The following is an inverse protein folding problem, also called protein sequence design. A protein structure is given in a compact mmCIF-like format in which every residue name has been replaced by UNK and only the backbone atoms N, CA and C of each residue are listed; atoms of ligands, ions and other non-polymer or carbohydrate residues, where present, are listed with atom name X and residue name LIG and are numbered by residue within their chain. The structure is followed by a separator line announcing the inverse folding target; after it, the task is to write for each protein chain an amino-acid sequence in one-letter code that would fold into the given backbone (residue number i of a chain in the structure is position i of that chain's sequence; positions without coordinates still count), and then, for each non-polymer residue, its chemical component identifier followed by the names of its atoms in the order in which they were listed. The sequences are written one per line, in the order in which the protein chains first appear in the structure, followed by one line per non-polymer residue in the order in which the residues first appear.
data_IF_500768320507
#
_entry.id   IF_500768320507
#
_cell.length_a   1.000
_cell.length_b   1.000
_cell.length_c   1.000
_cell.angle_alpha   90.00
_cell.angle_beta   90.00
_cell.angle_gamma   90.00
#
_symmetry.space_group_name_H-M   'P 1'
#
loop_
_entity.id
_entity.type
_entity.pdbx_description
1 polymer ?
#
# COMPACT_ATOMS: atom_id res chain seq x y z
N UNK A 1 66.53 11.21 -65.64
CA UNK A 1 66.09 11.32 -64.64
C UNK A 1 64.88 12.36 -64.29
N UNK A 2 63.78 11.19 -63.78
CA UNK A 2 62.52 11.94 -63.92
C UNK A 2 61.08 10.45 -62.96
N UNK A 3 61.17 9.83 -62.37
CA UNK A 3 60.00 8.97 -61.71
C UNK A 3 60.08 9.24 -60.42
N UNK A 4 59.71 9.67 -59.41
CA UNK A 4 58.80 8.71 -58.28
C UNK A 4 58.01 9.92 -57.26
N UNK A 5 57.04 10.70 -58.39
CA UNK A 5 56.16 11.83 -57.86
C UNK A 5 54.99 11.17 -57.69
N UNK A 6 54.62 10.68 -58.45
CA UNK A 6 53.29 9.62 -58.55
C UNK A 6 52.98 8.42 -57.20
N UNK A 7 53.67 7.69 -56.48
CA UNK A 7 53.68 6.88 -55.53
C UNK A 7 53.51 7.55 -54.52
N UNK A 8 54.10 9.37 -53.61
CA UNK A 8 53.71 9.24 -52.99
C UNK A 8 52.19 9.66 -52.46
N UNK A 9 51.80 9.81 -53.65
CA UNK A 9 49.93 10.56 -53.53
C UNK A 9 49.40 9.29 -53.17
N UNK A 10 49.33 8.37 -53.65
CA UNK A 10 48.81 7.29 -53.10
C UNK A 10 49.11 6.81 -52.49
N UNK A 11 50.33 6.50 -51.71
CA UNK A 11 50.75 6.48 -50.28
C UNK A 11 50.19 7.48 -49.18
N UNK A 12 49.70 8.66 -49.52
CA UNK A 12 49.42 9.23 -48.27
C UNK A 12 47.20 9.14 -48.52
N UNK A 13 47.19 8.95 -49.21
CA UNK A 13 45.52 8.30 -49.60
C UNK A 13 45.74 7.34 -48.52
N UNK A 14 46.55 6.19 -48.94
CA UNK A 14 46.02 5.63 -48.41
C UNK A 14 46.30 5.29 -46.77
N UNK A 15 47.28 5.70 -46.17
CA UNK A 15 47.80 6.30 -44.75
C UNK A 15 46.74 7.09 -44.20
N UNK A 16 45.69 8.11 -44.81
CA UNK A 16 44.98 9.00 -44.44
C UNK A 16 43.95 7.97 -44.18
N UNK A 17 43.14 7.13 -45.31
CA UNK A 17 42.33 6.31 -45.10
C UNK A 17 42.40 5.33 -44.05
N UNK A 18 43.38 4.95 -43.49
CA UNK A 18 43.54 4.15 -42.47
C UNK A 18 43.62 4.76 -41.13
N UNK A 19 44.18 6.19 -41.30
CA UNK A 19 43.85 6.67 -40.03
C UNK A 19 42.02 7.21 -39.98
N UNK A 20 41.54 7.25 -40.58
CA UNK A 20 39.89 7.59 -40.91
C UNK A 20 39.49 6.59 -40.55
N UNK A 21 39.65 5.63 -40.76
CA UNK A 21 39.32 3.81 -40.52
C UNK A 21 39.61 3.74 -38.85
N UNK A 22 40.71 3.91 -38.57
CA UNK A 22 40.93 3.96 -37.08
C UNK A 22 39.86 4.50 -36.16
N UNK A 23 40.20 5.58 -36.39
CA UNK A 23 39.07 6.93 -35.56
C UNK A 23 37.75 6.50 -35.49
N UNK A 24 37.15 6.01 -37.05
CA UNK A 24 35.69 5.36 -36.96
C UNK A 24 35.18 4.33 -36.01
N UNK A 25 36.17 3.43 -36.49
CA UNK A 25 36.63 2.04 -35.66
C UNK A 25 36.49 2.42 -33.91
N UNK A 26 37.34 3.34 -33.25
CA UNK A 26 37.19 3.86 -31.85
C UNK A 26 35.84 4.37 -31.72
N UNK A 27 35.33 5.44 -32.70
CA UNK A 27 33.76 6.22 -32.06
C UNK A 27 32.58 4.66 -32.19
N UNK A 28 33.00 4.12 -32.73
CA UNK A 28 31.99 3.05 -33.03
C UNK A 28 32.21 2.14 -32.18
N UNK A 29 33.06 1.62 -31.65
CA UNK A 29 33.20 0.84 -30.39
C UNK A 29 32.51 1.45 -29.22
N UNK A 30 33.16 2.84 -28.76
CA UNK A 30 33.04 3.43 -27.98
C UNK A 30 31.72 4.05 -28.13
N UNK A 31 30.32 4.64 -28.73
CA UNK A 31 29.63 4.77 -28.77
C UNK A 31 28.16 3.73 -28.88
N UNK A 32 28.75 2.06 -29.89
CA UNK A 32 28.11 1.23 -29.43
C UNK A 32 28.33 0.22 -27.94
N UNK A 33 29.49 0.41 -27.59
CA UNK A 33 29.44 -0.13 -26.26
C UNK A 33 28.88 0.72 -24.86
N UNK A 34 29.28 1.59 -25.38
CA UNK A 34 28.42 2.66 -24.46
C UNK A 34 26.67 2.61 -24.07
N UNK A 35 26.35 2.76 -25.63
CA UNK A 35 24.66 2.07 -25.93
C UNK A 35 24.05 1.00 -25.50
N UNK A 36 25.17 -0.77 -25.84
CA UNK A 36 24.26 -1.39 -25.28
C UNK A 36 24.47 -1.38 -24.30
N UNK A 37 25.49 -1.27 -23.05
CA UNK A 37 25.24 -0.81 -21.99
C UNK A 37 24.25 -0.13 -20.85
N UNK A 38 24.39 1.09 -21.83
CA UNK A 38 22.86 1.82 -21.29
C UNK A 38 21.60 1.22 -21.59
N UNK A 39 21.20 0.36 -22.63
CA UNK A 39 20.43 0.15 -22.72
C UNK A 39 20.05 -1.74 -22.20
N UNK A 40 21.00 -2.06 -21.86
CA UNK A 40 21.02 -2.97 -21.47
C UNK A 40 20.99 -3.38 -19.08
N UNK A 41 21.46 -2.34 -18.90
CA UNK A 41 21.73 -1.96 -17.16
C UNK A 41 20.61 -1.36 -16.72
N UNK A 42 19.87 -2.36 -16.10
CA UNK A 42 19.39 -2.40 -15.27
C UNK A 42 19.31 -1.42 -13.94
N UNK A 43 18.38 -0.53 -13.43
CA UNK A 43 18.78 0.54 -12.47
C UNK A 43 17.72 0.22 -11.30
N UNK A 44 17.67 -1.05 -10.86
CA UNK A 44 16.92 -1.42 -9.52
C UNK A 44 17.30 -0.47 -8.53
N UNK A 45 16.33 0.39 -8.36
CA UNK A 45 15.84 1.89 -7.23
C UNK A 45 14.57 0.58 -6.17
N UNK A 46 15.19 0.07 -5.15
CA UNK A 46 14.16 0.03 -4.11
C UNK A 46 13.19 1.21 -3.59
N UNK A 47 12.39 1.48 -3.52
CA UNK A 47 11.67 2.88 -3.08
C UNK A 47 10.92 2.13 -1.50
N UNK A 48 11.23 2.43 -0.62
CA UNK A 48 10.81 2.51 0.61
C UNK A 48 9.48 3.54 0.53
N UNK A 49 8.79 3.26 1.10
CA UNK A 49 7.38 3.61 1.62
C UNK A 49 6.50 2.85 2.45
N UNK A 50 5.96 3.49 3.14
CA UNK A 50 5.03 3.44 4.63
C UNK A 50 3.46 2.71 4.30
N UNK A 51 3.81 2.06 4.10
CA UNK A 51 2.12 1.27 3.94
C UNK A 51 1.59 0.60 5.40
N UNK A 52 0.61 1.03 5.61
CA UNK A 52 -0.45 0.79 7.20
C UNK A 52 -1.07 -0.35 6.86
N UNK A 53 -1.09 -1.58 7.44
CA UNK A 53 -1.95 -2.54 7.33
C UNK A 53 -2.90 -1.94 8.27
N UNK A 54 -4.17 -1.73 7.82
CA UNK A 54 -5.58 -2.05 8.95
C UNK A 54 -6.49 -3.19 9.09
N UNK A 55 -6.64 -3.70 9.93
CA UNK A 55 -7.73 -4.69 9.60
C UNK A 55 -9.21 -4.03 10.31
N UNK A 56 -9.77 -4.29 8.83
CA UNK A 56 -11.13 -4.13 8.87
C UNK A 56 -12.17 -4.14 10.17
N UNK A 57 -11.86 -3.59 11.53
CA UNK A 57 -12.60 -3.64 12.54
C UNK A 57 -14.16 -3.11 12.65
N UNK A 58 -14.78 -4.40 11.96
CA UNK A 58 -16.39 -4.01 12.08
C UNK A 58 -17.07 -4.03 13.26
N UNK A 59 -16.72 -3.13 14.51
CA UNK A 59 -17.19 -3.24 15.72
C UNK A 59 -18.64 -2.66 15.58
N UNK A 60 -19.64 -3.28 15.41
CA UNK A 60 -20.95 -3.15 15.74
C UNK A 60 -21.36 -2.76 16.67
N UNK A 61 -21.37 -1.47 17.03
CA UNK A 61 -21.73 -0.72 18.33
C UNK A 61 -23.36 -1.05 18.88
N UNK A 62 -23.84 -1.94 19.78
CA UNK A 62 -24.76 -2.77 20.08
C UNK A 62 -25.03 -1.65 21.29
N UNK A 63 -26.04 -0.68 21.10
CA UNK A 63 -26.15 0.38 23.12
C UNK A 63 -28.00 0.37 22.29
N UNK A 64 -28.21 0.39 24.18
CA UNK A 64 -29.68 0.06 24.35
C UNK A 64 -30.32 1.70 23.97
N UNK A 65 -31.36 2.06 23.52
CA UNK A 65 -32.00 3.02 23.24
C UNK A 65 -31.90 3.93 24.21
N UNK A 66 -32.83 3.13 25.50
CA UNK A 66 -33.65 4.14 26.71
C UNK A 66 -32.48 4.32 27.88
N UNK A 67 -31.25 3.69 27.68
CA UNK A 67 -30.15 3.59 28.84
C UNK A 67 -30.80 3.02 29.87
N UNK A 68 -29.84 2.56 31.13
CA UNK A 68 -30.18 1.54 32.14
C UNK A 68 -29.04 1.35 32.84
N UNK A 69 -28.68 1.04 33.98
CA UNK A 69 -27.97 0.24 34.92
C UNK A 69 -27.69 -0.81 34.08
N UNK A 70 -26.23 -1.22 33.89
CA UNK A 70 -26.13 -2.94 33.22
C UNK A 70 -25.93 -3.56 34.59
N UNK A 71 -26.73 -5.25 34.99
CA UNK A 71 -26.64 -5.68 35.84
C UNK A 71 -25.81 -7.46 35.74
N UNK A 72 -25.67 -7.21 34.41
CA UNK A 72 -25.21 -8.64 34.25
C UNK A 72 -24.88 -8.45 32.70
N UNK A 73 -23.34 -8.74 32.17
CA UNK A 73 -22.69 -9.08 30.98
C UNK A 73 -22.34 -10.24 31.40
N UNK A 74 -23.32 -11.25 30.45
CA UNK A 74 -23.22 -12.46 29.96
C UNK A 74 -22.28 -13.05 29.22
N UNK A 75 -21.00 -12.05 28.18
CA UNK A 75 -20.46 -12.48 27.40
C UNK A 75 -18.90 -11.79 27.83
N UNK A 76 -17.87 -12.17 26.76
CA UNK A 76 -16.20 -11.88 26.75
C UNK A 76 -15.52 -11.15 25.87
N UNK A 77 -14.93 -10.55 26.04
CA UNK A 77 -13.92 -10.10 24.33
C UNK A 77 -13.53 -11.08 24.12
N UNK A 78 -14.11 -11.30 22.71
CA UNK A 78 -13.50 -12.60 21.48
C UNK A 78 -14.74 -13.44 21.55
N UNK A 79 -15.62 -13.35 22.47
CA UNK A 79 -16.70 -14.94 22.18
C UNK A 79 -17.67 -14.30 20.58
N UNK A 80 -17.72 -15.56 20.08
CA UNK A 80 -18.64 -15.83 19.26
C UNK A 80 -19.93 -15.66 19.40
N UNK A 81 -20.94 -14.42 19.05
CA UNK A 81 -22.42 -14.98 19.47
C UNK A 81 -23.00 -14.75 18.02
N UNK A 82 -24.19 -14.97 17.98
CA UNK A 82 -25.38 -15.05 17.17
C UNK A 82 -26.35 -14.28 17.09
N UNK A 83 -27.14 -13.80 16.22
CA UNK A 83 -28.22 -13.04 16.52
C UNK A 83 -29.62 -13.74 16.93
N UNK A 84 -30.02 -12.90 18.26
CA UNK A 84 -30.52 -13.43 19.26
C UNK A 84 -30.15 -13.54 20.61
N UNK A 85 -28.88 -13.66 20.90
CA UNK A 85 -28.38 -14.09 22.05
C UNK A 85 -28.46 -12.57 23.29
N UNK A 86 -28.28 -12.93 24.16
CA UNK A 86 -28.46 -11.69 25.07
C UNK A 86 -27.37 -11.32 25.79
N UNK A 87 -26.55 -10.56 25.02
CA UNK A 87 -25.47 -10.22 25.57
C UNK A 87 -25.22 -9.22 26.89
N UNK A 88 -25.97 -8.50 27.60
CA UNK A 88 -26.02 -7.88 28.37
C UNK A 88 -27.77 -7.89 29.17
N UNK A 89 -27.95 -7.96 30.75
CA UNK A 89 -29.11 -7.93 31.21
C UNK A 89 -29.11 -6.57 32.28
N UNK A 90 -30.10 -5.44 31.73
CA UNK A 90 -30.33 -4.38 32.46
C UNK A 90 -30.58 -4.78 33.99
N UNK A 91 -30.17 -3.70 35.07
CA UNK A 91 -31.10 -4.38 36.23
C UNK A 91 -32.38 -3.70 36.16
N UNK A 92 -32.72 -4.86 36.82
CA UNK A 92 -34.69 -4.38 37.32
C UNK A 92 -35.10 -3.44 38.33
N UNK A 93 -34.05 -2.85 39.18
CA UNK A 93 -34.24 -1.90 40.21
C UNK A 93 -35.48 -0.95 39.42
N UNK A 94 -35.02 -0.47 38.39
CA UNK A 94 -36.15 0.81 37.73
C UNK A 94 -37.41 0.71 37.46
N UNK A 95 -37.76 -0.88 36.61
CA UNK A 95 -38.94 -0.97 36.23
C UNK A 95 -39.86 -1.20 36.98
N UNK A 96 -39.61 -2.06 38.28
CA UNK A 96 -40.20 -2.69 39.66
C UNK A 96 -41.05 -1.11 40.20
N UNK A 97 -39.89 0.19 40.37
CA UNK A 97 -40.41 1.33 40.76
C UNK A 97 -41.96 1.87 40.63
N UNK A 98 -41.69 1.80 38.82
CA UNK A 98 -42.59 2.28 38.25
C UNK A 98 -43.97 1.73 38.18
N UNK A 99 -44.05 0.22 38.25
CA UNK A 99 -45.08 -0.38 38.23
C UNK A 99 -45.75 -0.40 39.43
N UNK A 100 -44.86 -0.19 40.55
CA UNK A 100 -45.40 -0.08 41.62
C UNK A 100 -46.38 1.68 42.01
N UNK A 101 -46.10 2.22 41.09
CA UNK A 101 -46.38 3.74 41.45
C UNK A 101 -47.80 3.81 40.17
N UNK A 102 -48.09 3.04 38.74
CA UNK A 102 -49.10 3.03 38.55
C UNK A 102 -50.01 2.13 38.84
N UNK A 103 -49.95 1.10 40.05
CA UNK A 103 -50.88 0.42 40.10
C UNK A 103 -51.28 1.33 41.77
N UNK A 104 -50.64 1.71 42.24
CA UNK A 104 -50.83 2.17 43.54
C UNK A 104 -52.13 3.66 43.61
N UNK A 105 -51.91 4.21 42.26
CA UNK A 105 -52.90 5.11 41.63
C UNK A 105 -54.02 4.34 40.70
N UNK A 106 -53.58 3.51 40.68
CA UNK A 106 -55.25 2.33 40.12
C UNK A 106 -56.04 2.18 41.58
N UNK A 107 -55.34 1.54 42.32
CA UNK A 107 -56.06 1.33 44.14
C UNK A 107 -56.53 2.29 44.54
N UNK A 108 -56.10 3.75 44.39
CA UNK A 108 -57.02 5.11 45.13
C UNK A 108 -57.71 5.15 44.27
N UNK A 109 -58.57 4.84 43.07
CA UNK A 109 -59.14 5.23 42.27
C UNK A 109 -60.80 4.21 42.05
N UNK A 110 -60.56 3.13 42.90
CA UNK A 110 -61.40 2.43 43.09
C UNK A 110 -61.76 1.95 44.61
#
# INVERSE_FOLDING_TARGET
MMAPVLNRSLSNRRSIRRNLLGGMTVVALVLGGMGVWAGTADISGAIISHGWVVVENSEKKVQHPTGGVVGKILVRDGDRVRAGDILVQLSDTIPRASLAYVTKNLDELY
#
